data_IF_676886576783
#
_entry.id   IF_676886576783
#
_cell.length_a   1.000
_cell.length_b   1.000
_cell.length_c   1.000
_cell.angle_alpha   90.00
_cell.angle_beta   90.00
_cell.angle_gamma   90.00
#
_symmetry.space_group_name_H-M   'P 1'
#
loop_
_entity.id
_entity.type
_entity.pdbx_description
1 polymer ?
#
# COMPACT_ATOMS: atom_id res chain seq x y z
N UNK A 1 -19.55 0.89 3.71
CA UNK A 1 -20.29 2.01 3.00
C UNK A 1 -20.70 1.98 1.58
N UNK A 2 -21.81 3.12 1.39
CA UNK A 2 -22.18 3.34 -0.07
C UNK A 2 -20.87 3.90 -0.99
N UNK A 3 -20.70 4.21 -1.93
CA UNK A 3 -19.99 5.17 -2.79
C UNK A 3 -20.31 6.50 -2.23
N UNK A 4 -19.18 7.54 -2.41
CA UNK A 4 -18.90 8.59 -1.90
C UNK A 4 -19.43 9.48 -3.44
N UNK A 5 -19.31 9.15 -4.74
CA UNK A 5 -19.15 9.65 -5.81
C UNK A 5 -20.83 9.27 -6.61
N UNK A 6 -20.89 10.45 -7.48
CA UNK A 6 -22.85 10.88 -8.31
C UNK A 6 -21.90 9.80 -9.21
N UNK A 7 -23.13 9.78 -10.04
CA UNK A 7 -23.41 9.21 -11.56
C UNK A 7 -22.76 10.14 -12.37
N UNK A 8 -22.88 11.44 -12.34
CA UNK A 8 -22.09 12.73 -12.81
C UNK A 8 -21.16 12.63 -12.73
N UNK A 9 -20.12 12.18 -11.40
CA UNK A 9 -18.83 12.73 -11.33
C UNK A 9 -18.40 10.70 -11.86
N UNK A 10 -19.56 9.34 -12.10
CA UNK A 10 -18.68 8.51 -12.77
C UNK A 10 -18.20 8.81 -14.29
N UNK A 11 -19.23 9.61 -15.00
CA UNK A 11 -19.42 10.12 -16.71
C UNK A 11 -17.68 10.61 -16.27
N UNK A 12 -17.67 11.32 -15.34
CA UNK A 12 -16.54 12.67 -15.83
C UNK A 12 -15.01 11.82 -15.30
N UNK A 13 -15.36 10.43 -14.63
CA UNK A 13 -13.83 9.67 -14.03
C UNK A 13 -13.93 8.42 -15.48
N UNK A 14 -14.77 8.31 -16.20
CA UNK A 14 -14.86 7.13 -17.47
C UNK A 14 -13.91 8.03 -18.63
N UNK A 15 -14.37 9.60 -18.98
CA UNK A 15 -13.96 10.56 -19.94
C UNK A 15 -12.46 10.44 -19.16
N UNK A 16 -11.80 10.70 -18.44
CA UNK A 16 -10.89 11.06 -17.50
C UNK A 16 -9.84 10.23 -18.04
N UNK A 17 -10.19 8.67 -17.70
CA UNK A 17 -9.27 7.37 -17.93
C UNK A 17 -9.49 6.88 -19.20
N UNK A 18 -10.11 7.83 -19.78
CA UNK A 18 -10.19 7.51 -21.51
C UNK A 18 -11.08 6.19 -21.71
N UNK A 19 -12.02 5.74 -21.05
CA UNK A 19 -12.45 4.45 -20.83
C UNK A 19 -13.14 4.08 -22.16
N UNK A 20 -13.13 2.61 -22.73
CA UNK A 20 -13.46 2.97 -24.19
C UNK A 20 -15.45 2.71 -24.47
N UNK A 21 -15.85 3.73 -25.24
CA UNK A 21 -17.49 4.03 -25.23
C UNK A 21 -17.81 2.49 -25.21
N UNK A 22 -17.77 1.28 -26.00
CA UNK A 22 -18.66 0.26 -25.72
C UNK A 22 -18.20 -0.48 -24.64
N UNK A 23 -17.58 -0.06 -23.22
CA UNK A 23 -17.31 -0.60 -22.20
C UNK A 23 -18.11 0.55 -21.01
N UNK A 24 -18.92 1.70 -21.82
CA UNK A 24 -20.04 2.74 -20.56
C UNK A 24 -20.84 2.19 -21.13
N UNK A 25 -21.81 1.38 -21.99
CA UNK A 25 -23.23 1.09 -22.57
C UNK A 25 -23.55 0.30 -21.38
N UNK A 26 -22.85 -0.92 -21.17
CA UNK A 26 -22.79 -1.88 -19.96
C UNK A 26 -21.75 -2.23 -19.12
N UNK A 27 -22.02 -1.12 -17.96
CA UNK A 27 -21.58 -0.88 -16.60
C UNK A 27 -21.77 -2.10 -15.47
N UNK A 28 -22.07 -3.38 -16.33
CA UNK A 28 -22.62 -4.16 -15.24
C UNK A 28 -20.94 -5.03 -14.68
N UNK A 29 -20.90 -5.45 -13.38
CA UNK A 29 -19.43 -6.24 -13.07
C UNK A 29 -19.15 -7.36 -14.08
N UNK A 30 -17.58 -7.32 -13.83
CA UNK A 30 -17.61 -8.25 -15.44
C UNK A 30 -15.93 -8.51 -15.04
N UNK A 31 -14.97 -9.36 -15.66
CA UNK A 31 -13.79 -9.03 -15.30
C UNK A 31 -13.12 -8.71 -16.36
N UNK A 32 -13.80 -8.49 -17.46
CA UNK A 32 -13.73 -7.65 -19.16
C UNK A 32 -13.55 -5.77 -18.32
N UNK A 33 -14.61 -5.44 -17.97
CA UNK A 33 -14.96 -4.17 -17.43
C UNK A 33 -13.76 -4.02 -15.97
N UNK A 34 -13.70 -5.36 -15.16
CA UNK A 34 -12.94 -4.52 -14.68
C UNK A 34 -11.06 -4.54 -14.58
N UNK A 35 -10.66 -5.25 -15.70
CA UNK A 35 -9.52 -4.91 -16.61
C UNK A 35 -9.41 -3.55 -17.06
N UNK A 36 -10.41 -3.39 -17.91
CA UNK A 36 -10.15 -1.95 -18.50
C UNK A 36 -10.17 -1.30 -17.96
N UNK A 37 -11.10 -0.80 -16.77
CA UNK A 37 -10.99 -0.04 -15.56
C UNK A 37 -9.76 0.21 -14.61
N UNK A 38 -8.97 -1.29 -14.80
CA UNK A 38 -7.26 -1.22 -13.84
C UNK A 38 -6.60 -0.65 -15.05
N UNK A 39 -6.39 -1.03 -16.44
CA UNK A 39 -5.61 -0.67 -17.38
C UNK A 39 -5.71 0.71 -17.22
N UNK A 40 -6.95 1.29 -17.47
CA UNK A 40 -6.47 2.87 -18.11
C UNK A 40 -6.13 3.90 -16.67
N UNK A 41 -6.89 2.96 -15.68
CA UNK A 41 -6.69 3.73 -14.15
C UNK A 41 -4.89 4.33 -14.13
N UNK A 42 -4.34 2.96 -14.17
CA UNK A 42 -3.07 2.40 -13.93
C UNK A 42 -1.99 3.40 -14.36
N UNK A 43 -2.19 4.02 -15.72
CA UNK A 43 -1.97 4.91 -16.60
C UNK A 43 -2.42 6.71 -16.68
N UNK A 44 -3.58 6.49 -16.23
CA UNK A 44 -4.26 8.38 -16.43
C UNK A 44 -3.66 8.52 -14.93
N UNK A 45 -3.53 7.62 -13.59
CA UNK A 45 -3.46 8.30 -12.38
C UNK A 45 -1.77 7.83 -12.13
N UNK A 46 -0.83 8.83 -12.51
CA UNK A 46 0.79 8.59 -11.52
C UNK A 46 0.60 8.12 -9.97
N UNK A 47 1.30 7.11 -9.97
CA UNK A 47 2.03 6.87 -8.45
C UNK A 47 2.26 8.17 -8.47
N UNK A 48 2.25 9.02 -7.19
CA UNK A 48 3.21 10.44 -6.75
C UNK A 48 2.94 11.02 -5.51
N UNK A 49 3.96 11.50 -4.84
CA UNK A 49 3.78 11.73 -3.04
C UNK A 49 3.81 13.44 -3.19
N UNK A 50 3.92 14.07 -4.17
CA UNK A 50 4.36 15.12 -4.19
C UNK A 50 3.48 16.63 -3.22
N UNK A 51 2.32 16.00 -2.80
CA UNK A 51 1.35 16.06 -1.89
C UNK A 51 2.36 16.31 -0.30
N UNK A 52 3.12 15.74 -0.30
CA UNK A 52 3.74 15.87 1.05
C UNK A 52 5.09 16.60 0.76
N UNK A 53 5.00 17.10 -0.31
CA UNK A 53 6.72 18.03 -0.92
C UNK A 53 6.43 18.96 -1.12
N UNK A 54 5.20 19.77 -2.05
CA UNK A 54 4.99 20.49 -2.62
C UNK A 54 3.85 21.20 -2.01
N UNK A 55 3.26 20.61 -1.58
CA UNK A 55 1.87 20.86 -0.34
C UNK A 55 2.21 22.30 0.68
N UNK A 56 1.80 23.67 0.55
CA UNK A 56 2.53 24.02 1.77
C UNK A 56 2.27 23.45 3.18
N UNK A 57 1.10 22.02 3.09
CA UNK A 57 0.56 21.86 4.67
C UNK A 57 1.49 20.62 4.85
N UNK A 58 2.39 19.90 3.74
CA UNK A 58 2.97 19.17 3.68
C UNK A 58 2.18 17.78 3.98
N UNK A 59 1.02 17.59 3.43
CA UNK A 59 0.02 16.58 3.91
C UNK A 59 -0.87 16.25 2.75
N UNK A 60 -1.02 13.95 2.71
CA UNK A 60 -2.12 14.04 2.38
C UNK A 60 -3.49 14.26 2.86
N UNK A 61 -4.85 14.56 1.99
CA UNK A 61 -6.00 14.82 2.44
C UNK A 61 -6.35 13.21 1.57
N UNK A 62 -7.47 12.35 2.84
CA UNK A 62 -8.28 11.25 2.02
C UNK A 62 -9.59 11.62 1.60
N UNK A 63 -10.25 12.63 1.80
CA UNK A 63 -11.73 13.11 1.87
C UNK A 63 -11.74 12.60 0.23
N UNK A 64 -12.39 11.45 0.25
CA UNK A 64 -13.11 10.78 -1.02
C UNK A 64 -13.31 12.35 -2.53
N UNK A 65 -14.14 13.45 -1.80
CA UNK A 65 -14.30 14.69 -2.87
C UNK A 65 -13.04 15.80 -2.78
N UNK A 66 -12.06 15.64 -2.61
CA UNK A 66 -10.74 15.94 -2.48
C UNK A 66 -10.15 14.93 -3.31
N UNK A 67 -10.05 14.06 -3.24
CA UNK A 67 -9.52 12.97 -4.50
C UNK A 67 -9.92 12.80 -5.40
N UNK A 68 -11.28 13.46 -6.02
CA UNK A 68 -11.58 13.25 -7.02
C UNK A 68 -11.86 14.41 -7.54
N UNK A 69 -11.68 16.04 -7.19
CA UNK A 69 -11.09 17.38 -7.52
C UNK A 69 -9.99 17.05 -8.01
N UNK A 70 -8.56 16.75 -7.32
CA UNK A 70 -7.53 16.77 -7.52
C UNK A 70 -7.06 15.93 -8.58
N UNK A 71 -7.31 14.38 -8.81
CA UNK A 71 -7.57 14.07 -9.56
C UNK A 71 -7.75 14.11 -11.23
N UNK A 72 -9.37 13.92 -11.02
CA UNK A 72 -10.29 14.10 -12.09
C UNK A 72 -10.80 15.55 -12.58
N UNK A 73 -11.14 16.22 -12.31
CA UNK A 73 -11.76 17.73 -12.72
C UNK A 73 -10.83 19.12 -12.00
N UNK A 74 -10.16 18.72 -12.15
CA UNK A 74 -8.52 19.73 -11.33
C UNK A 74 -8.09 19.70 -13.37
N UNK A 75 -7.62 18.64 -13.43
CA UNK A 75 -6.90 18.07 -15.23
C UNK A 75 -5.73 18.53 -15.18
N UNK A 76 -5.24 18.77 -13.77
CA UNK A 76 -3.60 19.12 -14.20
C UNK A 76 -2.54 17.96 -14.07
N UNK A 77 -3.27 16.45 -14.82
CA UNK A 77 -2.50 15.27 -15.01
C UNK A 77 -2.26 14.86 -13.35
N UNK A 78 -2.54 15.01 -12.08
CA UNK A 78 -2.28 14.46 -10.81
C UNK A 78 -2.52 13.43 -10.41
N UNK A 79 -1.85 11.95 -10.20
CA UNK A 79 -2.56 11.61 -9.22
C UNK A 79 -2.64 11.35 -7.70
N UNK A 80 -2.02 10.41 -7.05
CA UNK A 80 -1.40 10.65 -5.66
C UNK A 80 -0.56 9.35 -5.27
N UNK A 81 -0.74 9.73 -3.70
CA UNK A 81 -0.33 8.22 -2.70
C UNK A 81 -1.06 7.55 -3.06
N UNK A 82 -0.80 6.12 -2.00
CA UNK A 82 -1.24 4.69 -2.77
C UNK A 82 -2.27 4.67 -1.98
N UNK A 83 -2.76 5.68 -0.90
CA UNK A 83 -4.23 5.66 -0.40
C UNK A 83 -5.00 6.31 -1.33
N UNK A 84 -4.81 7.89 -1.82
CA UNK A 84 -5.17 8.25 -2.92
C UNK A 84 -5.96 7.66 -4.08
N UNK A 85 -5.42 6.78 -4.56
CA UNK A 85 -5.77 6.30 -5.40
C UNK A 85 -6.63 5.00 -5.23
N UNK A 86 -6.25 4.88 -4.18
CA UNK A 86 -6.78 3.20 -4.18
C UNK A 86 -8.14 3.28 -3.53
N UNK A 87 -8.67 4.56 -2.61
CA UNK A 87 -9.79 4.92 -2.11
C UNK A 87 -10.59 5.84 -2.83
N UNK A 88 -10.25 6.20 -4.31
CA UNK A 88 -10.98 7.40 -5.09
C UNK A 88 -11.39 5.48 -6.22
N UNK A 89 -10.28 4.85 -6.34
CA UNK A 89 -11.00 4.02 -7.11
C UNK A 89 -11.84 2.81 -6.68
N UNK A 90 -11.46 2.39 -4.99
CA UNK A 90 -12.62 1.89 -4.21
C UNK A 90 -13.99 2.52 -4.89
N UNK A 91 -14.51 4.02 -4.67
CA UNK A 91 -15.46 4.01 -4.85
C UNK A 91 -16.04 4.43 -5.95
N UNK A 92 -14.98 3.97 -7.13
CA UNK A 92 -15.87 4.26 -8.55
C UNK A 92 -16.09 2.72 -8.67
N UNK A 93 -15.09 1.54 -8.16
CA UNK A 93 -15.98 0.24 -8.34
C UNK A 93 -17.26 0.02 -7.60
N UNK A 94 -17.37 0.63 -6.36
CA UNK A 94 -18.32 0.26 -5.65
C UNK A 94 -19.82 1.37 -5.80
N UNK A 95 -19.29 2.60 -6.32
CA UNK A 95 -21.01 3.08 -7.20
C UNK A 95 -21.01 2.19 -8.81
N UNK A 96 -20.18 1.60 -9.31
CA UNK A 96 -20.39 0.76 -10.68
C UNK A 96 -21.25 -0.78 -10.18
N UNK A 97 -20.94 -0.97 -9.16
CA UNK A 97 -21.64 -1.88 -8.22
C UNK A 97 -20.78 -3.57 -8.18
N UNK A 98 -19.89 -3.52 -8.35
CA UNK A 98 -18.61 -4.56 -8.17
C UNK A 98 -18.40 -4.63 -6.46
N UNK A 99 -18.31 -5.73 -6.04
CA UNK A 99 -18.30 -5.73 -4.26
C UNK A 99 -16.43 -5.44 -4.30
N UNK A 100 -16.37 -4.56 -4.21
CA UNK A 100 -15.14 -4.21 -3.93
C UNK A 100 -14.56 -3.40 -2.55
N UNK A 101 -13.69 -3.35 -1.84
CA UNK A 101 -13.26 -3.31 -0.43
C UNK A 101 -11.76 -2.21 -0.65
N UNK A 102 -10.92 -1.44 0.22
CA UNK A 102 -9.89 -1.18 0.65
C UNK A 102 -9.24 -2.27 1.55
N UNK A 103 -7.76 -2.14 1.32
CA UNK A 103 -7.35 -3.25 2.52
C UNK A 103 -5.47 -2.62 3.11
N UNK A 104 -5.40 -2.68 3.89
CA UNK A 104 -3.49 -2.48 4.40
C UNK A 104 -3.06 -3.52 3.46
N UNK A 105 -2.17 -3.07 3.09
CA UNK A 105 -0.84 -3.82 2.53
C UNK A 105 0.63 -3.49 3.43
N UNK A 106 1.46 -4.33 4.22
CA UNK A 106 2.61 -4.27 4.76
C UNK A 106 3.66 -4.68 3.38
N UNK A 107 4.85 -3.66 3.11
CA UNK A 107 5.54 -3.75 1.82
C UNK A 107 7.18 -3.83 3.24
N UNK A 108 7.76 -4.31 2.35
CA UNK A 108 9.48 -4.37 2.50
C UNK A 108 10.38 -3.12 2.46
N UNK A 109 11.11 -2.81 3.39
CA UNK A 109 12.18 -1.40 2.99
C UNK A 109 13.00 -1.96 1.42
N UNK A 110 13.13 -0.95 1.18
CA UNK A 110 13.95 -1.38 -0.63
C UNK A 110 15.66 -0.90 -0.22
N UNK A 111 16.30 -2.44 -0.68
CA UNK A 111 17.48 -1.83 -0.93
C UNK A 111 18.06 -2.21 -2.28
N UNK A 112 18.48 -1.18 -2.76
CA UNK A 112 19.18 -0.95 -3.82
C UNK A 112 18.02 -0.69 -5.03
N UNK A 113 16.54 -0.58 -5.11
CA UNK A 113 15.52 -0.55 -5.04
C UNK A 113 14.57 -1.61 -5.47
N UNK A 114 15.60 -3.00 -4.79
CA UNK A 114 14.54 -4.08 -4.49
C UNK A 114 14.30 -4.02 -3.44
N UNK A 115 12.91 -5.17 -3.36
CA UNK A 115 12.75 -5.21 -1.89
C UNK A 115 13.49 -6.73 -1.12
N UNK A 116 13.45 -6.32 0.50
CA UNK A 116 14.32 -7.10 1.57
C UNK A 116 13.86 -6.91 3.09
N UNK A 117 13.23 -8.22 3.45
CA UNK A 117 12.50 -8.26 4.71
C UNK A 117 11.28 -9.24 4.75
N UNK A 118 10.11 -9.17 5.00
CA UNK A 118 9.27 -9.46 4.78
C UNK A 118 7.26 -9.42 4.86
N UNK A 119 6.64 -10.01 4.75
CA UNK A 119 5.06 -9.53 4.17
C UNK A 119 4.09 -10.35 4.85
N UNK A 120 2.43 -9.86 5.05
CA UNK A 120 1.15 -10.84 4.54
C UNK A 120 -0.44 -10.35 4.34
N UNK A 121 -0.66 -11.65 3.13
CA UNK A 121 -1.67 -11.04 2.48
C UNK A 121 -3.62 -11.76 2.33
N UNK A 122 -4.40 -10.73 1.90
CA UNK A 122 -6.09 -10.74 1.69
C UNK A 122 -6.27 -11.43 0.02
N UNK A 123 -7.61 -11.09 -0.22
CA UNK A 123 -8.48 -12.24 -0.91
C UNK A 123 -8.75 -12.17 -2.08
N UNK A 124 -9.09 -11.35 -3.19
CA UNK A 124 -8.92 -10.40 -4.39
C UNK A 124 -7.70 -9.78 -4.90
N UNK A 125 -6.89 -9.19 -5.93
CA UNK A 125 -5.75 -8.29 -5.95
C UNK A 125 -6.27 -7.12 -7.18
N UNK A 126 -6.51 -6.04 -6.95
CA UNK A 126 -6.43 -4.80 -7.87
C UNK A 126 -5.94 -3.79 -8.08
N UNK A 127 -4.48 -3.66 -7.65
CA UNK A 127 -3.59 -2.37 -7.13
C UNK A 127 -3.60 -1.20 -8.30
N UNK A 128 -4.05 -0.30 -8.51
CA UNK A 128 -3.97 0.84 -9.59
C UNK A 128 -2.82 1.50 -8.75
N UNK A 129 -2.41 1.15 -7.34
CA UNK A 129 -1.93 2.13 -6.65
C UNK A 129 -0.29 1.89 -6.27
N UNK A 130 -0.16 0.72 -6.65
CA UNK A 130 1.25 0.21 -6.11
C UNK A 130 2.55 1.14 -6.43
N UNK A 131 2.62 1.80 -7.95
CA UNK A 131 3.65 2.27 -8.31
C UNK A 131 4.66 1.27 -9.00
N UNK A 132 5.57 1.11 -9.38
CA UNK A 132 6.26 1.03 -10.32
C UNK A 132 6.34 -0.76 -10.82
N UNK A 133 5.72 -1.69 -9.63
CA UNK A 133 6.68 -3.05 -9.96
C UNK A 133 5.42 -4.16 -9.66
N UNK A 134 4.02 -3.37 -9.32
CA UNK A 134 2.76 -3.93 -9.11
C UNK A 134 2.13 -4.41 -10.08
N UNK A 135 0.87 -5.12 -10.21
CA UNK A 135 0.58 -5.82 -11.54
C UNK A 135 0.10 -4.83 -12.34
N UNK A 136 0.05 -5.48 -13.79
CA UNK A 136 -0.56 -4.64 -14.65
C UNK A 136 -2.09 -5.02 -15.05
N UNK A 137 -2.34 -5.93 -14.21
CA UNK A 137 -3.84 -6.10 -14.61
C UNK A 137 -4.43 -6.54 -13.12
N UNK A 138 -5.69 -6.78 -13.00
CA UNK A 138 -6.30 -7.51 -11.89
C UNK A 138 -5.85 -9.20 -11.50
N UNK A 139 -5.24 -9.18 -10.21
CA UNK A 139 -5.12 -10.67 -10.18
C UNK A 139 -6.02 -11.46 -9.73
N UNK A 140 -5.74 -12.64 -10.19
CA UNK A 140 -6.97 -14.07 -8.99
C UNK A 140 -5.85 -15.01 -8.47
N UNK A 141 -6.64 -14.96 -7.16
CA UNK A 141 -5.67 -15.38 -6.10
C UNK A 141 -6.00 -17.01 -6.06
N UNK A 142 -4.79 -17.69 -6.61
CA UNK A 142 -4.80 -19.28 -6.91
C UNK A 142 -3.59 -19.16 -6.42
N UNK A 143 -3.22 -19.97 -5.72
CA UNK A 143 -1.68 -20.26 -4.73
C UNK A 143 -0.58 -20.79 -6.02
N UNK A 144 0.27 -19.98 -6.20
CA UNK A 144 1.52 -20.13 -7.32
C UNK A 144 1.13 -20.30 -8.44
N UNK A 145 -0.26 -19.31 -8.57
CA UNK A 145 -0.36 -18.81 -10.35
C UNK A 145 -0.09 -17.91 -11.02
N UNK A 146 0.98 -18.23 -12.36
CA UNK A 146 2.38 -17.53 -12.88
C UNK A 146 1.24 -16.52 -14.01
N UNK A 147 1.68 -14.91 -14.04
CA UNK A 147 0.73 -14.17 -14.97
C UNK A 147 2.25 -13.89 -15.45
N UNK A 148 2.37 -13.34 -16.79
CA UNK A 148 3.09 -12.40 -17.27
C UNK A 148 2.80 -10.94 -16.82
N UNK A 149 3.92 -9.94 -16.82
CA UNK A 149 3.37 -8.88 -16.50
C UNK A 149 4.33 -7.91 -17.51
N UNK A 150 4.67 -6.43 -17.29
CA UNK A 150 5.87 -5.84 -17.95
C UNK A 150 7.14 -6.20 -18.85
N UNK A 151 7.12 -6.66 -19.60
CA UNK A 151 8.24 -7.00 -20.47
C UNK A 151 8.35 -8.60 -20.20
N UNK A 152 9.55 -9.21 -19.91
CA UNK A 152 10.15 -10.56 -19.40
C UNK A 152 9.93 -10.41 -17.82
N UNK A 153 9.24 -10.25 -17.08
CA UNK A 153 9.01 -9.77 -15.82
C UNK A 153 7.41 -11.04 -15.68
N UNK A 154 7.51 -11.92 -14.87
CA UNK A 154 6.47 -12.69 -13.97
C UNK A 154 6.30 -12.20 -13.16
N UNK A 155 4.93 -12.40 -12.63
CA UNK A 155 4.10 -12.20 -11.03
C UNK A 155 2.91 -13.48 -10.59
N UNK A 156 3.49 -13.65 -9.19
CA UNK A 156 2.35 -14.84 -8.58
C UNK A 156 1.87 -14.22 -7.09
N UNK A 157 1.07 -14.86 -6.98
CA UNK A 157 0.56 -14.74 -5.41
C UNK A 157 0.41 -16.19 -5.02
N UNK A 158 1.00 -16.48 -3.92
CA UNK A 158 1.58 -17.24 -3.06
C UNK A 158 1.23 -17.36 -1.58
N UNK A 159 0.02 -18.40 -1.04
CA UNK A 159 -0.58 -18.36 0.54
C UNK A 159 0.40 -19.11 1.34
N UNK A 160 1.04 -18.53 1.70
CA UNK A 160 1.54 -19.30 3.15
C UNK A 160 1.82 -18.18 4.37
N UNK A 161 2.90 -18.79 4.98
CA UNK A 161 3.17 -17.93 6.21
C UNK A 161 4.51 -17.00 5.73
N UNK A 162 4.83 -16.17 6.84
CA UNK A 162 6.15 -15.63 6.53
C UNK A 162 7.17 -15.97 8.03
N UNK A 163 8.21 -15.41 7.45
CA UNK A 163 9.09 -16.62 8.71
C UNK A 163 9.18 -15.38 10.06
N UNK A 164 8.94 -14.12 10.47
CA UNK A 164 8.36 -13.37 11.32
C UNK A 164 7.14 -13.53 12.19
N UNK A 165 6.25 -14.21 11.71
CA UNK A 165 4.66 -14.41 12.12
C UNK A 165 4.75 -15.39 13.32
N UNK A 166 4.58 -15.09 14.28
CA UNK A 166 4.42 -15.93 15.49
C UNK A 166 2.99 -16.88 15.68
N UNK A 167 1.89 -16.62 14.95
CA UNK A 167 0.68 -17.46 15.14
C UNK A 167 0.64 -18.01 13.46
N UNK A 168 1.02 -19.40 13.56
CA UNK A 168 0.73 -19.69 11.93
C UNK A 168 0.24 -20.98 12.51
N UNK A 169 -1.36 -20.44 11.40
CA UNK A 169 -2.20 -21.82 11.16
C UNK A 169 -2.83 -21.63 9.46
N UNK A 170 -3.85 -22.46 8.77
CA UNK A 170 -3.92 -22.36 7.87
C UNK A 170 -4.81 -20.83 7.92
N UNK A 171 -5.70 -20.87 8.64
CA UNK A 171 -6.50 -19.50 8.47
C UNK A 171 -5.50 -17.81 8.59
N UNK A 172 -4.49 -18.31 9.14
CA UNK A 172 -3.44 -17.17 9.20
C UNK A 172 -2.58 -16.80 8.21
N UNK A 173 -2.71 -17.97 7.10
CA UNK A 173 -2.09 -17.68 6.27
C UNK A 173 -2.16 -16.41 5.50
N UNK A 174 -1.28 -15.76 4.30
CA UNK A 174 -1.21 -14.61 4.62
C UNK A 174 -0.83 -14.79 2.26
N UNK A 175 -1.70 -14.04 1.75
CA UNK A 175 -1.21 -14.13 0.13
C UNK A 175 -0.01 -13.54 -0.48
N UNK A 176 1.11 -13.98 -0.35
CA UNK A 176 2.03 -12.84 -0.28
C UNK A 176 2.69 -13.00 -2.23
N UNK A 177 2.38 -11.61 -2.35
CA UNK A 177 2.54 -11.59 -4.21
C UNK A 177 3.92 -10.99 -3.99
N UNK A 178 4.17 -12.14 -5.18
CA UNK A 178 5.98 -12.33 -5.95
C UNK A 178 6.05 -11.65 -7.05
N UNK A 179 6.92 -11.23 -7.67
CA UNK A 179 7.56 -11.22 -9.03
C UNK A 179 9.22 -11.60 -9.12
N UNK A 180 9.41 -11.93 -10.61
CA UNK A 180 10.78 -12.03 -11.04
C UNK A 180 11.12 -11.94 -11.99
N UNK A 181 12.54 -11.02 -12.39
CA UNK A 181 12.23 -10.55 -13.71
C UNK A 181 12.75 -11.16 -15.02
N UNK A 182 12.85 -12.58 -15.14
CA UNK A 182 13.05 -13.37 -16.27
C UNK A 182 12.83 -15.04 -15.39
N UNK A 183 12.09 -16.31 -15.74
CA UNK A 183 12.32 -17.48 -15.55
C UNK A 183 13.20 -18.27 -15.14
N UNK A 184 14.00 -17.90 -15.18
CA UNK A 184 15.53 -18.08 -15.09
C UNK A 184 15.83 -17.66 -13.27
N UNK A 185 15.15 -16.48 -12.87
CA UNK A 185 15.34 -15.25 -11.83
C UNK A 185 14.60 -16.46 -10.74
N UNK A 186 15.22 -16.06 -9.30
CA UNK A 186 13.83 -16.49 -7.79
C UNK A 186 13.12 -15.68 -7.86
N UNK A 187 11.94 -15.98 -7.21
CA UNK A 187 10.76 -15.54 -6.49
C UNK A 187 11.32 -14.62 -5.45
N UNK A 188 11.16 -13.06 -5.98
CA UNK A 188 11.15 -11.78 -4.82
C UNK A 188 9.82 -11.69 -4.49
N UNK A 189 9.16 -12.14 -3.45
CA UNK A 189 8.30 -11.45 -2.87
C UNK A 189 8.39 -9.55 -2.65
N UNK A 190 6.85 -9.13 -3.18
CA UNK A 190 6.60 -8.21 -3.01
C UNK A 190 6.12 -6.83 -1.91
N UNK A 191 4.81 -7.64 -1.51
CA UNK A 191 4.09 -6.77 -0.15
C UNK A 191 2.92 -7.98 -0.09
N UNK A 192 1.95 -7.90 1.39
CA UNK A 192 1.21 -8.41 0.83
C UNK A 192 0.28 -7.86 2.15
N UNK A 193 -0.90 -8.34 1.90
CA UNK A 193 -2.44 -7.53 3.30
C UNK A 193 -3.33 -8.36 3.60
N UNK A 194 -3.69 -7.84 5.19
CA UNK A 194 -3.87 -8.70 6.45
C UNK A 194 -5.19 -9.69 6.11
N UNK A 195 -5.71 -9.82 5.10
CA UNK A 195 -7.02 -10.56 5.35
C UNK A 195 -8.47 -9.17 4.65
N UNK A 196 -8.14 -8.17 5.68
CA UNK A 196 -9.04 -7.71 6.15
C UNK A 196 -10.01 -6.46 5.45
N UNK A 197 -10.89 -6.32 5.45
CA UNK A 197 -11.38 -4.69 5.40
C UNK A 197 -10.76 -3.09 6.39
N UNK A 198 -10.17 -2.86 5.48
CA UNK A 198 -9.85 -1.86 6.36
C UNK A 198 -10.96 -0.73 5.82
N UNK A 199 -11.38 0.15 6.52
CA UNK A 199 -12.02 1.42 7.18
C UNK A 199 -11.42 3.09 6.95
N UNK A 200 -12.35 3.79 6.65
CA UNK A 200 -11.47 5.33 7.08
C UNK A 200 -10.59 5.82 8.06
N UNK A 201 -10.80 4.97 9.07
CA UNK A 201 -10.54 5.45 10.63
C UNK A 201 -9.00 4.69 10.06
N UNK A 202 -8.41 3.41 9.83
CA UNK A 202 -7.53 2.84 10.07
C UNK A 202 -6.94 3.54 8.75
N UNK A 203 -7.17 4.05 7.62
CA UNK A 203 -6.94 4.53 6.59
C UNK A 203 -6.03 5.72 7.36
N UNK A 204 -6.87 6.95 8.34
CA UNK A 204 -6.57 7.81 9.17
C UNK A 204 -5.06 7.61 10.22
N UNK A 205 -5.21 6.48 10.55
CA UNK A 205 -4.11 6.16 11.40
C UNK A 205 -3.11 5.81 10.39
N UNK A 206 -3.19 5.31 9.49
CA UNK A 206 -1.91 4.49 8.76
C UNK A 206 -1.48 6.37 7.84
N UNK A 207 -2.24 6.91 7.48
CA UNK A 207 -1.84 8.00 6.91
C UNK A 207 -1.36 9.04 7.79
N UNK A 208 -1.64 9.99 9.25
CA UNK A 208 -1.02 10.34 10.10
C UNK A 208 0.25 9.74 10.49
N UNK A 209 0.39 8.17 10.38
CA UNK A 209 1.80 7.85 10.52
C UNK A 209 2.78 8.49 9.10
N UNK A 210 2.50 8.28 7.79
CA UNK A 210 3.14 8.60 6.80
C UNK A 210 3.33 10.05 6.78
N UNK A 211 2.52 11.01 7.11
CA UNK A 211 2.86 12.37 7.27
C UNK A 211 3.24 12.87 8.46
N UNK A 212 3.67 12.12 9.44
CA UNK A 212 4.53 12.80 10.71
C UNK A 212 5.46 12.28 11.23
N UNK A 213 5.82 10.49 11.16
CA UNK A 213 6.52 9.79 11.50
C UNK A 213 8.03 10.23 10.70
N UNK A 214 8.96 10.04 11.46
CA UNK A 214 10.35 11.12 11.04
C UNK A 214 11.00 9.67 10.11
N UNK A 215 10.56 9.08 10.28
CA UNK A 215 11.22 7.61 9.77
C UNK A 215 10.39 7.28 8.51
N UNK A 216 9.21 7.62 7.99
CA UNK A 216 8.17 7.51 7.13
C UNK A 216 9.56 8.00 5.58
N UNK A 217 9.81 7.32 4.42
CA UNK A 217 10.40 7.24 3.86
C UNK A 217 9.65 7.87 2.33
N UNK A 218 8.63 8.33 2.54
CA UNK A 218 7.62 9.00 1.74
C UNK A 218 8.23 10.24 1.86
N UNK A 219 8.21 10.79 3.48
CA UNK A 219 8.25 12.35 3.87
C UNK A 219 10.03 13.25 3.23
N UNK A 220 11.06 12.07 2.67
CA UNK A 220 12.17 12.11 2.12
C UNK A 220 12.47 11.75 0.86
N UNK A 221 11.79 10.77 0.21
CA UNK A 221 12.19 10.50 -1.09
C UNK A 221 10.98 10.65 -1.95
N UNK A 222 10.83 11.77 -2.86
CA UNK A 222 9.79 11.93 -3.86
C UNK A 222 10.01 10.86 -5.06
N UNK A 223 8.88 11.03 -5.06
CA UNK A 223 7.74 9.63 -6.14
C UNK A 223 7.78 10.06 -7.23
N UNK A 224 7.54 10.06 -8.42
CA UNK A 224 6.60 10.18 -9.28
C UNK A 224 6.57 8.90 -10.73
N UNK A 225 5.78 7.99 -10.74
CA UNK A 225 5.36 6.83 -11.72
C UNK A 225 4.10 6.95 -12.25
N UNK A 226 4.31 7.03 -13.78
CA UNK A 226 3.43 7.00 -14.67
C UNK A 226 3.96 5.54 -15.47
N UNK A 227 2.81 4.75 -15.72
CA UNK A 227 2.53 3.54 -16.88
C UNK A 227 2.33 4.41 -18.15
N UNK A 228 2.22 3.41 -19.43
CA UNK A 228 2.55 3.95 -20.80
C UNK A 228 1.53 3.17 -21.57
N UNK A 229 0.54 3.57 -22.10
CA UNK A 229 -0.15 2.65 -22.61
C UNK A 229 -0.34 2.70 -24.18
N UNK A 230 -0.66 1.98 -25.00
CA UNK A 230 -0.52 1.80 -26.36
C UNK A 230 -1.99 0.82 -26.98
N UNK A 231 -2.36 0.94 -28.11
CA UNK A 231 -3.09 -0.06 -28.47
C UNK A 231 -2.66 -1.11 -28.76
N UNK A 232 -3.68 -2.31 -28.53
CA UNK A 232 -3.38 -4.03 -28.39
C UNK A 232 -3.28 -4.00 -30.20
N UNK A 233 -2.38 -4.67 -30.50
CA UNK A 233 -2.12 -4.74 -31.57
C UNK A 233 -1.69 -6.08 -32.04
N UNK A 234 -3.52 -7.14 -32.15
CA UNK A 234 -4.15 -8.05 -32.33
C UNK A 234 -5.52 -7.91 -32.61
N UNK A 235 -5.63 -9.18 -34.04
CA UNK A 235 -6.44 -9.37 -34.71
C UNK A 235 -7.76 -10.32 -33.45
N UNK A 236 -7.69 -10.78 -32.00
CA UNK A 236 -8.59 -11.06 -31.19
C UNK A 236 -8.59 -9.88 -30.36
N UNK A 237 -8.27 -8.46 -30.05
CA UNK A 237 -8.65 -7.80 -29.29
C UNK A 237 -9.47 -7.20 -29.76
N UNK A 238 -10.65 -5.97 -28.61
CA UNK A 238 -11.78 -5.41 -28.70
C UNK A 238 -11.34 -3.75 -29.20
N UNK A 239 -12.33 -3.01 -30.07
CA UNK A 239 -11.86 -2.08 -30.44
C UNK A 239 -11.82 -1.13 -29.29
N UNK A 240 -10.61 -0.65 -28.92
CA UNK A 240 -10.33 0.76 -27.95
C UNK A 240 -9.56 -0.62 -27.18
N UNK A 241 -9.04 -1.50 -26.88
CA UNK A 241 -8.53 -2.49 -26.02
C UNK A 241 -7.20 -1.71 -25.55
N UNK A 242 -6.78 -1.55 -25.07
CA UNK A 242 -5.09 -1.02 -24.73
C UNK A 242 -4.18 -1.84 -23.52
N UNK A 243 -3.03 -1.94 -23.56
CA UNK A 243 -2.01 -2.77 -22.94
C UNK A 243 -0.87 -1.19 -22.69
N UNK A 244 -0.41 -1.74 -21.28
CA UNK A 244 1.02 -1.33 -20.35
C UNK A 244 2.13 -1.98 -21.62
N UNK A 245 2.71 -0.76 -21.91
CA UNK A 245 4.42 -1.21 -22.38
C UNK A 245 4.89 -0.57 -21.81
N UNK A 246 4.98 -0.24 -21.11
CA UNK A 246 6.17 0.63 -20.62
C UNK A 246 5.59 1.61 -19.04
N UNK A 247 6.90 2.11 -18.21
CA UNK A 247 7.10 2.97 -17.29
C UNK A 247 7.99 4.20 -17.44
N UNK A 248 7.59 4.85 -16.22
CA UNK A 248 8.35 6.46 -15.98
C UNK A 248 8.50 6.11 -14.51
N UNK A 249 9.81 6.42 -14.06
CA UNK A 249 9.56 6.56 -12.36
C UNK A 249 11.12 7.97 -12.19
N UNK A 250 10.20 8.67 -11.94
CA UNK A 250 10.85 9.72 -10.75
C UNK A 250 11.45 9.26 -10.01
N UNK A 251 12.85 9.54 -8.83
CA UNK A 251 13.39 9.23 -7.86
C UNK A 251 13.99 10.63 -7.36
N UNK A 252 13.92 10.93 -6.61
CA UNK A 252 14.27 12.35 -5.94
C UNK A 252 14.11 13.34 -7.55
N UNK A 253 15.86 13.14 -8.16
CA UNK A 253 15.91 14.27 -8.93
C UNK A 253 16.12 13.14 -10.81
N UNK A 254 15.99 11.83 -10.62
CA UNK A 254 16.58 11.40 -11.64
C UNK A 254 15.51 10.35 -11.69
N UNK A 255 15.32 10.49 -13.35
CA UNK A 255 13.72 9.95 -14.10
C UNK A 255 14.58 8.70 -14.70
N UNK A 256 13.88 7.85 -14.60
CA UNK A 256 13.94 6.06 -15.42
C UNK A 256 13.05 5.76 -15.99
N UNK A 257 13.32 5.45 -16.89
CA UNK A 257 11.99 4.68 -17.98
C UNK A 257 11.87 3.53 -18.10
N UNK A 258 11.28 2.38 -18.44
CA UNK A 258 11.91 1.03 -18.74
C UNK A 258 10.36 0.77 -19.47
N UNK A 259 10.46 0.47 -20.90
CA UNK A 259 9.60 -0.41 -22.40
C UNK A 259 9.45 -1.57 -22.08
N UNK A 260 9.27 -2.55 -21.36
CA UNK A 260 9.35 -3.93 -21.07
C UNK A 260 10.53 -4.59 -21.35
N UNK A 261 11.62 -3.80 -21.20
CA UNK A 261 13.09 -4.34 -20.65
C UNK A 261 14.22 -3.81 -20.29
N UNK A 262 14.91 -3.24 -20.09
CA UNK A 262 15.79 -2.83 -19.12
C UNK A 262 15.46 -1.41 -19.04
N UNK A 263 15.74 -0.84 -17.54
CA UNK A 263 15.46 0.24 -17.17
C UNK A 263 16.57 1.17 -17.22
N UNK A 264 16.58 2.47 -18.19
CA UNK A 264 17.47 3.33 -18.44
C UNK A 264 17.15 4.79 -17.81
N UNK A 265 18.28 5.32 -17.33
CA UNK A 265 18.18 6.85 -16.66
C UNK A 265 17.71 7.53 -18.28
N UNK A 266 17.15 8.44 -18.44
CA UNK A 266 16.44 9.63 -19.46
C UNK A 266 16.76 10.84 -19.00
N UNK A 267 16.52 11.40 -17.73
CA UNK A 267 17.33 12.55 -17.18
C UNK A 267 17.70 12.75 -16.26
N UNK A 268 18.15 13.56 -15.47
CA UNK A 268 18.59 13.70 -13.93
C UNK A 268 18.63 15.26 -13.78
N UNK A 269 17.43 15.51 -12.68
CA UNK A 269 17.50 16.93 -12.23
C UNK A 269 18.34 17.41 -11.31
N UNK A 270 18.99 18.35 -11.22
CA UNK A 270 19.37 19.10 -9.92
C UNK A 270 19.42 19.86 -9.47
N UNK A 271 18.58 20.47 -9.82
CA UNK A 271 17.39 22.23 -9.16
C UNK A 271 16.04 21.44 -9.45
N UNK A 272 14.91 21.85 -8.73
CA UNK A 272 14.01 22.17 -8.72
C UNK A 272 13.19 22.87 -9.98
N UNK A 273 13.85 23.59 -10.72
CA UNK A 273 13.21 24.24 -11.95
C UNK A 273 13.50 23.07 -13.24
N UNK A 274 14.72 22.20 -13.20
CA UNK A 274 14.55 21.03 -13.79
C UNK A 274 13.77 20.07 -14.04
N UNK A 275 13.49 19.93 -12.21
CA UNK A 275 12.94 18.79 -11.69
C UNK A 275 10.76 19.30 -12.05
N UNK A 276 10.53 20.57 -11.81
CA UNK A 276 9.49 20.84 -12.54
C UNK A 276 8.92 20.87 -13.88
N UNK A 277 10.06 21.43 -14.60
CA UNK A 277 9.72 20.96 -15.88
C UNK A 277 9.87 19.65 -16.17
N UNK A 278 10.57 18.55 -15.71
CA UNK A 278 10.70 17.20 -16.01
C UNK A 278 9.19 16.66 -15.45
N UNK A 279 8.83 17.43 -14.58
CA UNK A 279 6.92 16.42 -14.00
C UNK A 279 6.01 16.61 -15.37
N UNK A 280 6.21 18.27 -15.77
CA UNK A 280 5.30 18.47 -16.82
C UNK A 280 5.73 17.73 -18.17
N UNK A 281 7.19 17.67 -18.34
CA UNK A 281 7.71 16.56 -19.69
C UNK A 281 7.62 15.62 -19.81
N UNK A 282 7.70 15.24 -18.86
CA UNK A 282 7.79 13.35 -18.51
C UNK A 282 6.37 12.84 -17.83
N UNK A 283 5.85 13.35 -17.44
CA UNK A 283 4.63 12.96 -16.37
C UNK A 283 3.46 13.58 -16.81
N UNK A 284 3.17 14.81 -17.24
CA UNK A 284 2.27 15.51 -17.70
C UNK A 284 1.57 16.07 -16.16
N UNK A 285 2.44 16.47 -15.30
CA UNK A 285 2.01 16.51 -14.46
C UNK A 285 2.17 18.44 -14.33
N UNK A 286 1.11 19.33 -13.98
CA UNK A 286 1.47 20.50 -13.77
C UNK A 286 1.08 20.81 -12.75
N UNK A 287 2.40 21.64 -11.33
CA UNK A 287 2.36 22.29 -10.74
C UNK A 287 1.89 23.73 -10.66
N UNK A 288 0.85 24.31 -9.62
CA UNK A 288 0.80 25.92 -9.51
C UNK A 288 1.49 26.40 -8.68
N UNK A 289 2.01 27.87 -8.53
CA UNK A 289 2.57 28.03 -7.78
C UNK A 289 3.27 28.42 -7.00
N UNK A 290 1.99 28.20 -5.96
CA UNK A 290 1.83 27.95 -4.83
C UNK A 290 1.99 26.13 -4.28
N UNK A 291 2.31 25.40 -5.08
CA UNK A 291 2.91 24.04 -5.26
C UNK A 291 4.25 24.34 -4.97
N UNK A 292 4.92 25.09 -6.00
CA UNK A 292 6.14 25.50 -6.44
C UNK A 292 6.95 25.90 -5.71
N UNK A 293 6.41 26.86 -5.00
CA UNK A 293 7.09 27.64 -3.21
C UNK A 293 7.02 26.66 -2.19
N UNK A 294 6.10 25.97 -2.02
CA UNK A 294 5.91 25.25 -0.94
C UNK A 294 6.81 24.04 -0.43
N UNK A 295 7.74 23.93 -1.69
CA UNK A 295 9.00 22.61 -1.43
C UNK A 295 10.21 23.56 -1.14
N UNK A 296 10.37 25.02 -0.89
CA UNK A 296 11.51 25.59 -0.50
C UNK A 296 11.87 25.01 1.02
N UNK A 297 13.10 24.78 1.65
CA UNK A 297 13.71 25.03 2.34
C UNK A 297 12.74 23.11 2.68
N UNK A 298 12.04 22.45 2.18
CA UNK A 298 11.64 20.87 2.59
C UNK A 298 12.76 20.12 2.03
N UNK A 299 12.88 18.89 3.03
CA UNK A 299 14.24 18.15 3.23
C UNK A 299 14.51 17.16 1.79
N UNK A 300 13.14 17.68 0.61
CA UNK A 300 13.80 16.88 -0.38
C UNK A 300 14.14 17.86 -1.54
N UNK A 301 13.84 19.12 -1.20
CA UNK A 301 14.73 20.56 -2.22
C UNK A 301 15.82 20.10 -3.33
N UNK A 302 15.70 19.96 -4.27
CA UNK A 302 17.25 20.29 -5.27
C UNK A 302 17.41 21.58 -5.37
N UNK A 303 18.85 22.03 -4.59
CA UNK A 303 19.34 23.46 -4.50
C UNK A 303 20.54 23.40 -5.21
N UNK A 304 20.97 22.18 -6.42
CA UNK A 304 22.14 22.51 -7.07
C UNK A 304 23.03 21.66 -6.59
N UNK A 305 23.02 20.78 -5.56
CA UNK A 305 24.00 19.88 -4.91
C UNK A 305 23.33 18.61 -6.07
N UNK A 306 24.45 17.45 -5.53
CA UNK A 306 23.97 16.16 -6.26
C UNK A 306 23.01 15.63 -5.53
N UNK A 307 22.01 15.09 -6.42
CA UNK A 307 20.96 14.57 -6.26
C UNK A 307 21.77 13.53 -4.73
N UNK A 308 21.02 13.24 -3.63
CA UNK A 308 21.04 12.57 -2.80
C UNK A 308 20.36 11.19 -3.16
N UNK A 309 21.70 9.69 -3.24
CA UNK A 309 21.23 8.75 -3.65
C UNK A 309 20.79 8.07 -2.23
N UNK A 310 19.61 8.16 -2.71
CA UNK A 310 17.90 7.44 -2.31
C UNK A 310 18.99 5.72 -1.96
N UNK A 311 18.52 4.86 -1.01
CA UNK A 311 18.61 3.54 -1.15
C UNK A 311 18.12 2.88 -2.06
N UNK A 312 16.87 3.51 -2.74
CA UNK A 312 16.25 3.44 -3.91
C UNK A 312 16.83 3.11 -5.25
N UNK A 313 17.93 3.90 -5.39
CA UNK A 313 19.12 3.67 -6.31
C UNK A 313 20.49 3.26 -6.56
N UNK A 314 21.07 2.86 -5.02
CA UNK A 314 22.93 2.50 -4.92
C UNK A 314 23.39 1.96 -6.34
N UNK A 315 23.06 1.53 -6.62
CA UNK A 315 23.57 0.11 -7.44
C UNK A 315 23.43 -0.24 -9.02
N UNK A 316 24.00 0.79 -9.44
CA UNK A 316 23.49 0.77 -11.45
C UNK A 316 24.82 1.50 -11.52
N UNK A 317 26.10 1.79 -11.22
CA UNK A 317 27.43 2.44 -11.41
C UNK A 317 28.15 1.88 -10.77
N UNK A 318 28.44 0.23 -11.06
CA UNK A 318 29.60 -0.27 -11.19
C UNK A 318 30.13 -2.01 -10.81
N UNK A 319 30.48 -2.47 -12.07
CA UNK A 319 30.72 -3.92 -12.34
C UNK A 319 32.25 -4.32 -12.15
N UNK A 320 32.64 -4.66 -10.91
CA UNK A 320 33.39 -5.22 -10.39
C UNK A 320 33.53 -6.21 -9.24
N UNK A 321 34.65 -6.92 -8.83
CA UNK A 321 34.45 -7.96 -7.63
C UNK A 321 34.40 -7.65 -6.35
N UNK A 322 33.72 -8.67 -5.72
CA UNK A 322 33.79 -8.61 -3.94
C UNK A 322 35.11 -9.26 -4.00
N UNK A 323 35.82 -8.44 -2.76
CA UNK A 323 36.71 -8.60 -2.35
C UNK A 323 36.65 -9.67 -0.64
N UNK A 324 35.99 -10.83 -0.80
CA UNK A 324 35.26 -11.23 0.91
C UNK A 324 36.62 -10.82 1.79
N UNK A 325 35.86 -10.52 3.30
CA UNK A 325 36.51 -9.86 4.25
C UNK A 325 35.04 -10.11 5.48
N UNK A 326 35.15 -11.68 5.32
CA UNK A 326 34.07 -12.14 6.81
C UNK A 326 34.23 -11.90 7.94
N UNK A 327 33.77 -11.33 8.22
CA UNK A 327 33.64 -10.72 10.09
C UNK A 327 32.66 -10.59 10.39
N UNK A 328 31.87 -11.63 11.40
CA UNK A 328 30.92 -11.78 12.30
C UNK A 328 30.40 -10.85 13.26
N UNK A 329 29.64 -9.81 13.35
CA UNK A 329 29.14 -9.17 14.38
C UNK A 329 28.63 -9.71 15.79
N UNK A 330 29.92 -9.67 17.08
CA UNK A 330 29.11 -9.83 17.98
C UNK A 330 28.18 -9.28 18.68
N UNK A 331 27.11 -10.12 19.40
CA UNK A 331 26.22 -9.72 20.16
C UNK A 331 27.06 -9.51 21.88
N UNK A 332 26.97 -7.99 21.64
CA UNK A 332 26.82 -8.32 23.67
C UNK A 332 25.60 -7.55 24.00
N UNK A 333 25.48 -8.37 25.24
CA UNK A 333 24.46 -8.36 26.10
C UNK A 333 24.08 -7.12 26.84
N UNK A 334 23.09 -6.13 26.56
CA UNK A 334 22.62 -4.96 27.82
C UNK A 334 21.96 -5.52 29.01
N UNK A 335 22.13 -5.34 30.69
CA UNK A 335 20.86 -5.84 31.12
C UNK A 335 19.66 -4.92 31.45
N UNK A 336 18.67 -5.73 31.72
CA UNK A 336 17.06 -5.25 31.61
C UNK A 336 17.37 -3.88 32.68
N UNK A 337 18.07 -3.05 33.28
CA UNK A 337 17.77 -2.58 34.56
C UNK A 337 17.94 -1.03 34.17
N UNK A 338 18.16 -0.62 33.21
CA UNK A 338 18.27 1.15 33.06
C UNK A 338 16.86 1.76 32.21
N UNK A 339 15.97 1.05 31.88
CA UNK A 339 14.74 1.34 31.47
C UNK A 339 13.33 1.80 32.39
N UNK A 340 13.74 1.88 33.69
CA UNK A 340 12.21 1.78 34.60
C UNK A 340 12.69 3.01 35.76
N UNK A 341 13.12 4.56 35.10
CA UNK A 341 13.50 5.64 35.83
C UNK A 341 12.66 6.72 35.80
N UNK A 342 12.23 6.91 34.42
CA UNK A 342 11.67 8.31 33.99
C UNK A 342 10.36 8.23 33.74
N UNK A 343 9.10 7.37 33.87
CA UNK A 343 8.21 7.11 34.24
C UNK A 343 7.53 6.94 35.05
N UNK A 344 7.76 7.89 36.08
CA UNK A 344 6.29 8.60 37.56
C UNK A 344 6.30 9.47 37.78
N UNK A 345 5.14 10.32 38.06
CA UNK A 345 4.50 11.56 38.57
C UNK A 345 4.29 12.55 36.89
N UNK A 346 2.97 12.23 36.20
CA UNK A 346 1.80 12.80 36.36
C UNK A 346 0.28 12.38 35.85
N UNK A 347 -0.78 12.18 36.07
CA UNK A 347 -1.84 11.27 36.46
C UNK A 347 -2.68 11.88 35.95
N UNK A 348 -4.06 11.34 34.99
CA UNK A 348 -5.07 10.60 34.67
C UNK A 348 -5.58 11.61 32.75
N UNK A 349 -5.16 10.68 32.18
CA UNK A 349 -5.96 10.23 31.13
C UNK A 349 -5.81 8.79 30.80
N UNK A 350 -7.08 8.24 29.99
CA UNK A 350 -7.04 6.86 29.99
C UNK A 350 -6.09 7.04 28.58
N UNK A 351 -5.03 5.98 28.49
CA UNK A 351 -4.95 4.53 28.53
C UNK A 351 -5.49 3.93 27.48
N UNK A 352 -5.65 3.93 26.14
CA UNK A 352 -5.46 2.79 25.49
C UNK A 352 -4.45 3.49 24.28
N UNK A 353 -3.27 2.95 23.94
CA UNK A 353 -1.82 3.49 23.14
C UNK A 353 -0.64 2.93 23.09
N UNK A 354 -0.89 1.64 23.32
CA UNK A 354 0.68 0.56 22.99
C UNK A 354 0.01 -0.45 22.56
N UNK A 355 0.02 -0.87 20.89
CA UNK A 355 0.83 -1.90 20.33
C UNK A 355 0.31 -1.89 18.95
N UNK A 356 1.12 -0.66 18.33
CA UNK A 356 1.80 -0.77 16.82
C UNK A 356 3.21 -0.49 16.75
N UNK A 357 4.08 -1.40 17.64
CA UNK A 357 5.31 -1.56 17.14
C UNK A 357 5.51 -1.92 15.69
N UNK A 358 4.97 -1.37 14.85
CA UNK A 358 5.88 -1.32 13.20
C UNK A 358 7.38 -1.21 13.59
N UNK A 359 7.64 -2.29 12.52
CA UNK A 359 9.43 -1.95 12.76
C UNK A 359 10.14 -0.96 11.84
N UNK A 360 10.72 -0.25 12.04
CA UNK A 360 11.83 1.13 11.61
C UNK A 360 11.95 0.69 9.87
N UNK A 361 11.21 -0.30 9.14
CA UNK A 361 11.32 -0.55 7.73
C UNK A 361 9.78 -0.80 7.01
N UNK A 362 8.96 -1.11 7.43
CA UNK A 362 7.80 -1.90 7.13
C UNK A 362 6.66 -0.56 6.89
N UNK A 363 6.29 -0.30 5.75
CA UNK A 363 5.59 0.71 5.54
C UNK A 363 4.11 0.37 5.16
N UNK A 364 3.11 0.53 6.10
CA UNK A 364 1.58 0.04 5.66
C UNK A 364 1.50 0.43 4.41
N UNK A 365 1.08 0.08 3.28
CA UNK A 365 0.29 0.89 2.05
C UNK A 365 -0.89 0.64 1.92
N UNK A 366 -1.80 0.41 0.69
CA UNK A 366 -3.00 0.02 0.89
C UNK A 366 -3.58 -0.88 -0.56
N UNK A 367 -4.49 -1.56 -0.48
CA UNK A 367 -5.08 -2.25 -1.73
C UNK A 367 -6.42 -2.36 -2.68
N UNK A 368 -6.73 -2.09 -3.50
CA UNK A 368 -8.22 -2.24 -3.68
C UNK A 368 -8.81 -4.27 -3.91
N UNK A 369 -9.40 -4.89 -3.26
CA UNK A 369 -9.79 -5.83 -3.50
C UNK A 369 -10.97 -6.01 -4.42
N UNK A 370 -11.43 -6.77 -5.30
CA UNK A 370 -12.59 -6.69 -6.02
C UNK A 370 -13.11 -8.20 -6.39
N UNK A 371 -14.71 -8.31 -5.99
CA UNK A 371 -15.21 -9.48 -6.76
C UNK A 371 -15.73 -9.37 -7.57
N UNK A 372 -16.34 -9.78 -8.99
CA UNK A 372 -17.26 -9.53 -10.48
C UNK A 372 -18.38 -10.11 -9.68
N UNK A 373 -19.00 -10.84 -9.34
CA UNK A 373 -20.19 -11.01 -8.49
C UNK A 373 -21.03 -9.93 -7.98
N UNK A 374 -21.90 -9.74 -8.73
CA UNK A 374 -22.90 -8.63 -8.07
C UNK A 374 -23.14 -8.49 -6.14
N UNK A 375 -23.31 -7.74 -5.71
CA UNK A 375 -23.28 -7.39 -4.53
C UNK A 375 -24.69 -8.33 -3.69
N UNK A 376 -24.65 -9.38 -2.89
CA UNK A 376 -25.33 -10.03 -2.06
C UNK A 376 -26.27 -9.03 -1.41
N UNK A 377 -27.55 -9.39 -2.09
CA UNK A 377 -28.41 -8.31 -0.66
C UNK A 377 -27.94 -9.33 0.72
N UNK A 378 -27.81 -9.11 1.44
CA UNK A 378 -27.46 -9.68 2.29
C UNK A 378 -28.35 -10.69 2.81
N UNK A 379 -27.47 -12.19 2.38
CA UNK A 379 -28.35 -13.71 2.70
C UNK A 379 -28.51 -13.35 3.98
N UNK A 380 -29.82 -13.95 4.60
CA UNK A 380 -30.37 -14.33 6.13
C UNK A 380 -29.29 -14.34 7.18
N UNK A 381 -28.90 -13.51 8.01
CA UNK A 381 -28.03 -13.34 8.70
C UNK A 381 -28.36 -14.52 9.69
N UNK A 382 -27.95 -15.61 10.28
CA UNK A 382 -28.12 -16.62 10.63
C UNK A 382 -28.42 -16.47 12.37
N UNK A 383 -29.10 -17.04 12.56
CA UNK A 383 -30.18 -16.75 14.12
C UNK A 383 -29.39 -16.20 15.03
N UNK A 384 -29.12 -15.80 16.35
CA UNK A 384 -28.06 -15.50 16.72
C UNK A 384 -28.17 -16.39 17.75
N UNK A 385 -26.30 -17.18 18.26
CA UNK A 385 -26.52 -17.90 19.12
C UNK A 385 -27.20 -17.47 20.31
N UNK A 386 -27.88 -18.08 20.80
CA UNK A 386 -28.66 -18.34 22.54
C UNK A 386 -27.24 -18.75 23.58
N UNK A 387 -26.67 -17.66 24.04
CA UNK A 387 -26.11 -17.94 25.31
C UNK A 387 -27.63 -18.17 26.13
N UNK A 388 -27.97 -19.16 26.53
CA UNK A 388 -28.78 -19.54 27.48
C UNK A 388 -28.61 -19.28 28.77
N UNK A 389 -28.57 -17.83 29.15
CA UNK A 389 -28.80 -16.86 30.23
C UNK A 389 -29.20 -18.05 31.48
N UNK A 390 -28.93 -18.67 32.24
CA UNK A 390 -29.15 -19.43 33.52
C UNK A 390 -29.30 -18.66 34.72
N UNK A 391 -30.87 -18.34 34.78
CA UNK A 391 -30.85 -16.94 35.86
C UNK A 391 -30.06 -16.89 37.08
N UNK A 392 -29.07 -16.59 37.39
CA UNK A 392 -28.11 -16.40 38.84
C UNK A 392 -29.15 -16.15 39.72
N UNK A 393 -29.80 -16.80 40.87
CA UNK A 393 -31.05 -16.47 41.31
C UNK A 393 -30.00 -15.50 42.79
N UNK A 394 -30.28 -14.47 43.03
CA UNK A 394 -29.99 -13.20 43.66
C UNK A 394 -30.03 -14.00 45.52
N UNK A 395 -29.85 -14.71 45.80
CA UNK A 395 -29.93 -15.25 47.64
C UNK A 395 -29.59 -14.26 48.32
N UNK A 396 -30.62 -13.40 49.28
CA UNK A 396 -29.96 -12.83 50.22
C UNK A 396 -30.17 -13.25 51.21
N UNK A 397 -29.35 -13.53 52.29
CA UNK A 397 -29.08 -14.15 53.32
C UNK A 397 -27.61 -13.56 53.75
N UNK A 398 -27.78 -12.68 54.90
CA UNK A 398 -26.46 -12.60 56.11
C UNK A 398 -26.35 -13.15 57.50
N UNK A 399 -25.59 -14.51 57.77
CA UNK A 399 -25.46 -15.32 58.85
C UNK A 399 -24.03 -15.18 59.13
N UNK A 400 -23.42 -14.92 60.15
CA UNK A 400 -21.97 -14.58 60.92
C UNK A 400 -21.59 -16.00 61.42
N UNK A 401 -20.28 -15.85 61.63
CA UNK A 401 -19.83 -16.69 62.81
C UNK A 401 -19.36 -18.01 61.94
N UNK A 402 -18.61 -18.86 61.90
CA UNK A 402 -17.09 -18.81 63.33
C UNK A 402 -15.92 -19.01 62.91
N UNK A 403 -14.72 -18.99 63.51
CA UNK A 403 -13.58 -19.12 63.33
C UNK A 403 -13.30 -20.71 63.59
N UNK A 404 -12.30 -21.19 62.58
CA UNK A 404 -11.61 -22.44 62.24
C UNK A 404 -10.13 -22.43 61.79
N UNK A 405 -8.97 -22.31 62.59
CA UNK A 405 -7.93 -22.67 62.17
C UNK A 405 -7.77 -23.77 61.84
N UNK A 406 -6.53 -24.13 60.74
CA UNK A 406 -6.17 -25.45 60.36
C UNK A 406 -4.98 -25.40 60.09
N UNK A 407 -4.12 -25.27 60.76
CA UNK A 407 -2.56 -25.82 60.29
C UNK A 407 -1.75 -25.82 59.41
N UNK A 408 -0.69 -24.66 58.31
CA UNK A 408 0.36 -25.22 57.31
C UNK A 408 1.00 -26.49 57.89
N UNK A 409 1.42 -27.18 57.24
CA UNK A 409 2.64 -28.50 57.50
C UNK A 409 3.55 -28.28 56.03
N UNK A 410 4.85 -27.09 56.62
CA UNK A 410 5.93 -27.65 55.90
C UNK A 410 6.46 -29.15 56.29
N UNK A 411 7.24 -29.94 55.87
CA UNK A 411 7.66 -30.74 55.66
C UNK A 411 8.88 -31.84 54.52
N UNK A 412 9.62 -31.67 54.24
CA UNK A 412 10.55 -32.25 53.32
C UNK A 412 10.81 -33.15 53.06
N UNK A 413 11.32 -33.54 51.34
CA UNK A 413 11.86 -34.53 50.68
C UNK A 413 11.71 -36.26 51.11
N UNK A 414 10.89 -36.94 49.82
CA UNK A 414 12.31 -37.75 49.10
C UNK A 414 11.54 -38.84 48.19
N UNK A 415 11.70 -38.35 46.87
CA UNK A 415 11.78 -39.81 45.92
C UNK A 415 12.25 -39.33 44.46
#
# INVERSE_FOLDING_TARGET
>A
MTSAYSQEQLSRFFDHINLPKALREDLRPSLMLLKALHTHSLATFPYENLSLHYNAAHKIDLDPQHLFRKMVTDNRGRGGFCMEIAILYNHVLRAIGFDAYTAGVRTRGRLEGVPTGDYPGCKYHSDVAFGGDGATMPMPLIDGLVHENLGTQQIRLKRDWIPHQVHKTEETKLWIYQYRNSQDKEWISFYSFPGIEFFALDWDVVNWWINTHADSHQLRNMLTIKFLLRPVENEASFEGEMEIYGKRMLVNGVVKENLGGRTQIITTCNTEGERVETLERCFQIFLTDEEKEGIRGYVSELNGSKVPQSTFTSHFHQLTPIISNSHAPQLLPMPHQKLITTLRTRSKCKVLMRLMLIDSGDELLPLVVADDSPRYTVAKAQPPISFDTLPVKASSRVEALAESEVTVHDGDDFA
#
